data_IF_185828714510
#
_entry.id   IF_185828714510
#
_cell.length_a   1.000
_cell.length_b   1.000
_cell.length_c   1.000
_cell.angle_alpha   90.00
_cell.angle_beta   90.00
_cell.angle_gamma   90.00
#
_symmetry.space_group_name_H-M   'P 1'
#
loop_
_entity.id
_entity.type
_entity.pdbx_description
1 polymer ?
#
# COMPACT_ATOMS: atom_id res chain seq x y z
N UNK A 1 -0.77 0.59 -0.57
CA UNK A 1 -0.10 1.69 -0.75
C UNK A 1 -0.47 2.79 0.22
N UNK A 2 0.07 3.46 -0.45
CA UNK A 2 -0.37 5.25 0.53
C UNK A 2 -1.83 5.84 0.50
N UNK A 3 -2.24 6.04 -0.86
CA UNK A 3 -3.67 6.54 -1.27
C UNK A 3 -3.69 6.38 -2.86
N UNK A 4 -5.40 6.01 -3.19
CA UNK A 4 -5.25 6.04 -4.79
C UNK A 4 -4.53 7.13 -5.86
N UNK A 5 -3.99 6.98 -6.67
CA UNK A 5 -3.96 7.32 -8.04
C UNK A 5 -5.13 8.06 -8.75
N UNK A 6 -4.51 8.83 -9.44
CA UNK A 6 -5.59 9.71 -10.27
C UNK A 6 -5.97 8.19 -11.23
N UNK A 7 -5.76 7.49 -11.79
CA UNK A 7 -6.10 6.73 -12.25
C UNK A 7 -7.32 5.66 -12.32
N UNK A 8 -6.72 5.12 -10.49
CA UNK A 8 -7.20 4.63 -9.37
C UNK A 8 -8.62 4.73 -9.38
N UNK A 9 -8.63 6.27 -8.74
CA UNK A 9 -9.78 6.61 -8.71
C UNK A 9 -10.92 6.92 -9.90
N UNK A 10 -10.38 7.02 -11.26
CA UNK A 10 -11.44 7.08 -12.29
C UNK A 10 -11.67 5.86 -12.47
N UNK A 11 -11.41 4.76 -12.45
CA UNK A 11 -11.07 3.08 -12.90
C UNK A 11 -11.57 2.38 -11.75
N UNK A 12 -11.78 3.15 -9.87
CA UNK A 12 -12.54 2.51 -8.88
C UNK A 12 -11.56 1.24 -8.79
N UNK A 13 -10.15 1.27 -9.01
CA UNK A 13 -9.34 -0.45 -9.01
C UNK A 13 -8.24 0.50 -8.42
N UNK A 14 -7.93 -0.20 -6.88
CA UNK A 14 -6.46 0.19 -6.94
C UNK A 14 -5.02 -0.88 -7.53
N UNK A 15 -3.99 -0.51 -7.62
CA UNK A 15 -3.26 -0.74 -8.50
C UNK A 15 -3.39 -1.19 -9.64
N UNK A 16 -4.29 -0.38 -10.70
CA UNK A 16 -4.31 -0.50 -11.52
C UNK A 16 -3.19 0.25 -12.51
N UNK A 17 -2.92 1.11 -12.30
CA UNK A 17 -2.07 1.76 -12.30
C UNK A 17 0.15 1.35 -12.68
N UNK A 18 0.98 2.11 -13.45
CA UNK A 18 1.85 1.41 -14.15
C UNK A 18 2.75 0.67 -12.51
N UNK A 19 2.68 1.08 -11.53
CA UNK A 19 3.02 0.51 -10.35
C UNK A 19 2.67 -0.88 -9.85
N UNK A 20 1.47 -0.97 -9.94
CA UNK A 20 0.55 -2.23 -9.59
C UNK A 20 0.95 -3.48 -10.55
N UNK A 21 0.93 -2.79 -11.99
CA UNK A 21 1.71 -3.35 -13.22
C UNK A 21 2.87 -4.04 -12.65
N UNK A 22 4.24 -3.56 -11.90
CA UNK A 22 5.15 -3.52 -11.80
C UNK A 22 5.24 -5.01 -10.08
N UNK A 23 4.16 -4.28 -9.44
CA UNK A 23 4.43 -5.46 -8.38
C UNK A 23 3.52 -6.65 -8.86
N UNK A 24 2.56 -6.87 -9.80
CA UNK A 24 1.79 -8.16 -10.05
C UNK A 24 3.09 -8.71 -11.04
N UNK A 25 3.74 -8.41 -11.71
CA UNK A 25 5.29 -9.11 -12.24
C UNK A 25 6.29 -9.34 -11.23
N UNK A 26 6.49 -8.66 -10.36
CA UNK A 26 7.57 -9.33 -8.71
C UNK A 26 6.51 -10.14 -8.26
N UNK A 27 5.01 -10.68 -8.46
CA UNK A 27 4.76 -11.47 -7.64
C UNK A 27 4.57 -13.21 -8.68
N UNK A 28 4.60 -12.53 -9.90
CA UNK A 28 4.23 -13.85 -11.16
C UNK A 28 3.02 -13.81 -11.30
N UNK A 29 2.22 -12.93 -10.95
CA UNK A 29 0.57 -13.52 -11.16
C UNK A 29 0.23 -11.71 -12.08
N UNK A 30 -0.87 -12.44 -12.99
CA UNK A 30 -1.44 -11.37 -14.21
C UNK A 30 -2.97 -10.84 -13.38
N UNK A 31 -3.45 -10.02 -13.97
CA UNK A 31 -4.10 -8.83 -13.46
C UNK A 31 -5.76 -9.57 -12.35
N UNK A 32 -6.04 -11.08 -13.25
CA UNK A 32 -7.15 -11.42 -12.63
C UNK A 32 -6.94 -12.31 -11.26
N UNK A 33 -5.28 -13.34 -11.42
CA UNK A 33 -5.22 -13.78 -10.37
C UNK A 33 -4.75 -12.73 -9.42
N UNK A 34 -4.34 -11.63 -9.79
CA UNK A 34 -3.78 -10.58 -8.41
C UNK A 34 -5.36 -10.36 -7.89
N UNK A 35 -6.15 -9.79 -8.08
CA UNK A 35 -7.34 -9.41 -7.30
C UNK A 35 -8.22 -10.54 -7.27
N UNK A 36 -8.04 -11.73 -7.80
CA UNK A 36 -8.69 -12.65 -6.89
C UNK A 36 -8.15 -13.01 -5.69
N UNK A 37 -6.52 -12.87 -5.63
CA UNK A 37 -6.23 -13.60 -4.36
C UNK A 37 -6.21 -12.08 -3.32
N UNK A 38 -5.87 -10.93 -4.17
CA UNK A 38 -5.36 -9.88 -3.12
C UNK A 38 -6.67 -9.00 -3.06
N UNK A 39 -7.12 -8.63 -1.56
CA UNK A 39 -7.79 -7.34 -1.46
C UNK A 39 -7.48 -6.19 -1.40
N UNK A 40 -7.29 -5.27 -2.22
CA UNK A 40 -5.95 -3.98 -2.26
C UNK A 40 -6.83 -3.14 -1.63
N UNK A 41 -6.18 -2.55 -0.51
CA UNK A 41 -6.28 -1.14 0.04
C UNK A 41 -5.08 -0.23 0.00
N UNK A 42 -5.29 1.21 0.63
CA UNK A 42 -4.46 2.47 1.00
C UNK A 42 -4.92 2.82 2.34
N UNK A 43 -4.09 3.37 2.50
CA UNK A 43 -3.90 4.28 4.11
C UNK A 43 -5.38 4.83 4.06
N UNK A 44 -5.17 6.01 3.02
CA UNK A 44 -6.15 6.45 2.74
C UNK A 44 -7.01 6.74 1.45
N UNK A 45 -7.84 6.87 1.30
CA UNK A 45 -9.07 6.90 -0.10
C UNK A 45 -9.33 7.53 -0.72
N UNK A 46 -9.03 8.99 -0.73
CA UNK A 46 -8.89 10.10 -1.18
C UNK A 46 -7.55 10.08 -1.91
N UNK A 47 -7.75 10.40 -3.10
CA UNK A 47 -6.35 11.10 -4.14
C UNK A 47 -5.98 11.99 -3.48
N UNK A 48 -4.81 12.15 -3.18
CA UNK A 48 -4.26 13.66 -2.30
C UNK A 48 -4.02 14.72 -2.90
N UNK A 49 -4.00 14.67 -4.62
CA UNK A 49 -3.01 15.55 -5.19
C UNK A 49 -1.95 15.54 -5.96
N UNK A 50 -1.31 16.39 -6.28
CA UNK A 50 0.27 16.02 -6.70
C UNK A 50 0.96 16.61 -5.47
N UNK A 51 1.92 15.80 -6.24
CA UNK A 51 3.45 16.77 -5.41
C UNK A 51 3.68 18.00 -5.43
N UNK A 52 3.91 18.94 -4.78
CA UNK A 52 4.92 20.55 -5.32
C UNK A 52 5.84 20.11 -6.11
N UNK A 53 6.97 19.32 -6.08
CA UNK A 53 7.76 19.05 -7.01
C UNK A 53 7.31 18.60 -8.47
N UNK A 54 6.40 18.34 -8.77
CA UNK A 54 5.80 17.87 -9.86
C UNK A 54 6.19 15.96 -9.90
N UNK A 55 6.84 15.67 -9.30
CA UNK A 55 7.08 13.51 -9.11
C UNK A 55 6.06 13.33 -8.40
N UNK A 56 4.76 12.56 -8.76
CA UNK A 56 4.06 12.03 -8.39
C UNK A 56 3.13 12.93 -7.70
N UNK A 57 2.54 11.96 -6.56
CA UNK A 57 1.51 12.26 -5.48
C UNK A 57 1.80 12.94 -4.59
N UNK A 58 1.47 13.56 -4.07
CA UNK A 58 1.54 13.90 -2.56
C UNK A 58 1.61 12.53 -1.63
N UNK A 59 2.43 12.78 -0.26
CA UNK A 59 2.14 11.97 0.77
C UNK A 59 1.01 12.46 1.31
N UNK A 60 -0.52 11.81 1.79
CA UNK A 60 -1.29 12.20 2.47
C UNK A 60 -0.88 12.87 4.35
N UNK A 61 -0.95 13.67 4.73
CA UNK A 61 -0.83 14.01 5.75
C UNK A 61 -1.42 13.31 7.54
N UNK A 62 -0.58 13.79 8.28
CA UNK A 62 -1.06 12.70 9.23
C UNK A 62 -3.03 12.83 9.47
N UNK A 63 -3.42 14.27 9.53
CA UNK A 63 -4.98 14.01 9.51
C UNK A 63 -5.72 13.43 8.93
N UNK A 64 -5.41 13.50 7.61
CA UNK A 64 -5.76 12.80 6.45
C UNK A 64 -5.82 10.98 6.61
N UNK A 65 -4.51 10.71 7.50
CA UNK A 65 -4.24 9.35 8.11
C UNK A 65 -5.33 8.90 8.82
N UNK A 66 -5.51 9.57 9.83
CA UNK A 66 -5.84 9.49 10.92
C UNK A 66 -7.39 9.78 10.79
N UNK A 67 -8.13 10.44 9.57
CA UNK A 67 -9.98 10.37 9.06
C UNK A 67 -10.00 8.69 8.48
N UNK A 68 -8.82 8.49 7.52
CA UNK A 68 -9.29 7.28 7.30
C UNK A 68 -8.95 6.41 7.87
N UNK A 69 -8.41 6.01 9.20
CA UNK A 69 -7.71 5.16 9.79
C UNK A 69 -8.64 3.80 10.25
N UNK A 70 -10.07 4.51 10.42
CA UNK A 70 -11.39 3.46 10.58
C UNK A 70 -11.38 2.18 9.62
N UNK A 71 -11.04 2.92 8.45
CA UNK A 71 -11.57 1.62 6.72
C UNK A 71 -10.34 0.49 7.25
N UNK A 72 -9.21 1.36 7.70
CA UNK A 72 -8.67 -0.22 7.80
C UNK A 72 -8.67 -1.13 8.84
N UNK A 73 -9.10 -0.55 10.16
CA UNK A 73 -9.32 -1.13 11.33
C UNK A 73 -10.84 -2.54 10.96
N UNK A 74 -12.09 -1.38 10.31
CA UNK A 74 -12.73 -2.52 9.60
C UNK A 74 -12.62 -3.27 8.62
N UNK A 75 -11.55 -3.07 7.49
CA UNK A 75 -11.22 -4.29 6.81
C UNK A 75 -10.26 -5.52 7.10
N UNK A 76 -9.17 -5.01 7.91
CA UNK A 76 -8.71 -6.45 8.88
C UNK A 76 -9.87 -7.19 9.76
N UNK A 77 -10.50 -6.31 10.30
CA UNK A 77 -11.52 -7.34 11.01
C UNK A 77 -12.59 -8.21 10.21
N UNK A 78 -12.86 -7.43 9.25
CA UNK A 78 -13.99 -8.27 7.99
C UNK A 78 -13.28 -9.04 7.60
N UNK A 79 -12.05 -9.01 7.17
CA UNK A 79 -11.23 -9.79 5.95
C UNK A 79 -10.25 -10.67 6.81
N UNK A 80 -10.15 -10.50 7.81
CA UNK A 80 -9.12 -11.52 8.61
C UNK A 80 -8.19 -12.05 8.54
N UNK A 81 -7.61 -11.66 7.34
CA UNK A 81 -6.52 -11.63 6.36
C UNK A 81 -5.08 -12.67 6.77
N UNK A 82 -4.89 -14.06 6.55
CA UNK A 82 -3.91 -14.64 7.16
C UNK A 82 -2.34 -13.91 6.42
N UNK A 83 -2.44 -13.07 5.51
CA UNK A 83 -1.29 -12.53 5.11
C UNK A 83 -1.43 -10.62 4.90
N UNK A 84 -0.92 -9.72 5.36
CA UNK A 84 -0.82 -8.56 4.93
C UNK A 84 0.59 -8.15 4.51
N UNK A 85 0.46 -7.37 3.30
CA UNK A 85 1.33 -6.65 2.54
C UNK A 85 1.33 -5.32 2.28
N UNK A 86 2.16 -4.51 3.26
CA UNK A 86 2.51 -3.19 3.25
C UNK A 86 3.22 -2.64 2.20
N UNK A 87 2.93 -2.30 1.22
CA UNK A 87 3.33 -1.56 0.38
C UNK A 87 3.88 -0.15 0.13
N UNK A 88 5.64 0.18 0.83
CA UNK A 88 5.55 1.29 0.61
C UNK A 88 5.35 1.72 2.20
N UNK A 89 6.80 2.58 2.26
CA UNK A 89 6.82 3.44 3.30
C UNK A 89 6.12 3.69 4.60
N UNK A 90 4.72 4.65 3.86
CA UNK A 90 3.69 5.05 4.39
C UNK A 90 3.09 4.01 5.04
N UNK A 91 2.67 2.96 4.42
CA UNK A 91 2.13 1.67 4.69
C UNK A 91 2.64 1.11 5.63
N UNK A 92 3.99 0.55 5.34
CA UNK A 92 4.98 -0.25 6.70
C UNK A 92 4.81 0.28 7.66
N UNK A 93 4.92 1.97 7.98
CA UNK A 93 5.13 2.43 9.55
C UNK A 93 3.96 2.16 9.73
N UNK A 94 2.55 2.58 9.18
CA UNK A 94 1.51 2.54 9.79
C UNK A 94 1.27 1.26 10.19
N UNK A 95 1.74 0.29 9.68
CA UNK A 95 1.25 -1.32 9.49
C UNK A 95 1.91 -1.53 10.87
N UNK A 96 3.18 -1.96 10.98
CA UNK A 96 4.72 -2.24 11.69
C UNK A 96 4.86 -1.08 12.68
N UNK A 97 4.81 0.15 12.58
CA UNK A 97 5.35 0.98 13.43
C UNK A 97 6.46 1.48 13.40
N UNK A 98 7.21 0.97 12.60
CA UNK A 98 8.31 0.96 12.04
C UNK A 98 9.02 2.24 11.21
N UNK A 99 10.04 2.94 11.23
CA UNK A 99 10.99 3.94 10.57
C UNK A 99 12.32 2.93 9.81
N UNK A 100 11.89 3.42 8.43
CA UNK A 100 13.47 2.76 7.63
C UNK A 100 12.58 1.31 6.99
N UNK A 101 12.61 1.51 5.94
CA UNK A 101 12.32 0.91 4.76
C UNK A 101 13.26 -0.21 4.64
N UNK A 102 14.40 0.21 4.69
CA UNK A 102 16.11 -0.97 4.28
C UNK A 102 15.69 -2.26 4.89
N UNK A 103 15.36 -2.09 6.59
CA UNK A 103 15.55 -2.85 7.43
C UNK A 103 14.73 -4.23 7.37
N UNK A 104 13.24 -3.82 6.80
CA UNK A 104 12.13 -4.28 7.07
C UNK A 104 11.78 -5.44 5.75
N UNK A 105 12.06 -4.47 4.55
CA UNK A 105 11.12 -5.10 3.54
C UNK A 105 11.50 -6.61 2.94
N UNK A 106 11.02 -7.40 2.49
CA UNK A 106 10.86 -9.11 2.35
C UNK A 106 11.48 -9.81 3.91
N UNK A 107 11.14 -9.09 5.24
CA UNK A 107 11.00 -10.08 6.51
C UNK A 107 10.10 -10.45 6.56
N UNK A 108 9.41 -11.55 7.58
CA UNK A 108 8.14 -11.97 7.74
C UNK A 108 8.10 -11.23 9.37
N UNK A 109 7.36 -10.66 9.52
CA UNK A 109 6.47 -10.06 10.60
C UNK A 109 5.43 -11.42 11.52
N UNK A 110 4.80 -11.04 12.48
CA UNK A 110 3.57 -11.27 13.13
C UNK A 110 2.83 -10.30 13.56
N UNK A 111 1.94 -9.95 13.52
CA UNK A 111 0.94 -8.82 14.18
C UNK A 111 -0.31 -9.19 14.24
N UNK A 112 -0.77 -9.08 15.52
CA UNK A 112 -2.05 -9.78 16.36
C UNK A 112 -2.17 -11.38 15.77
N UNK A 113 -1.20 -11.94 15.61
CA UNK A 113 -1.35 -13.54 14.60
C UNK A 113 -1.40 -13.45 13.12
N UNK A 114 -1.19 -12.41 12.43
CA UNK A 114 -1.35 -11.94 11.18
C UNK A 114 0.61 -12.00 10.68
N UNK A 115 0.53 -13.17 9.74
CA UNK A 115 1.65 -13.09 8.95
C UNK A 115 1.62 -11.31 8.14
N UNK A 116 2.54 -10.43 8.03
CA UNK A 116 2.96 -9.46 7.73
C UNK A 116 3.88 -9.52 6.75
N UNK A 117 4.18 -9.29 5.56
CA UNK A 117 5.55 -8.59 4.95
C UNK A 117 5.54 -7.79 4.11
N UNK A 118 5.93 -6.81 4.32
CA UNK A 118 6.59 -5.25 4.03
C UNK A 118 7.71 -5.76 2.49
N UNK A 119 7.18 -4.84 1.80
CA UNK A 119 7.12 -4.55 0.33
C UNK A 119 7.69 -3.19 0.08
N UNK A 120 8.67 -2.63 -0.83
CA UNK A 120 8.88 -0.99 -1.08
C UNK A 120 8.12 -1.02 -2.68
N UNK A 121 7.83 0.42 -2.80
CA UNK A 121 6.98 0.92 -3.42
C UNK A 121 7.52 0.52 -4.79
N UNK A 122 6.28 0.09 -5.54
CA UNK A 122 7.11 -0.32 -7.37
C UNK A 122 7.02 1.13 -8.04
N UNK A 123 7.28 1.95 -7.43
CA UNK A 123 7.44 3.61 -8.38
C UNK A 123 8.95 3.65 -8.33
N UNK A 124 9.36 3.19 -7.53
CA UNK A 124 10.98 3.85 -7.53
C UNK A 124 11.18 5.12 -6.52
N UNK A 125 10.39 5.65 -6.60
CA UNK A 125 9.98 7.33 -5.51
C UNK A 125 10.85 6.99 -4.16
N UNK A 126 10.40 5.66 -3.42
CA UNK A 126 11.05 5.21 -2.16
C UNK A 126 12.80 4.76 -2.90
N UNK A 127 13.65 5.32 -2.66
CA UNK A 127 14.95 4.67 -2.93
C UNK A 127 15.06 3.76 -1.76
N UNK A 128 14.98 2.52 -2.50
CA UNK A 128 15.42 0.80 -1.68
C UNK A 128 16.22 0.01 -2.36
N UNK A 129 17.22 0.80 -3.01
CA UNK A 129 18.34 0.73 -3.88
C UNK A 129 19.49 1.76 -3.52
#
# INVERSE_FOLDING_TARGET
GQAPGVVEGVERRPWRGRAGRTLRRWLGLDEEEFYATFYCASVTRCYPGRALSGRGDRTPTPREQELCAFWREWELRLLRPALVVPVGGLAIKRVLGRRGLVDCIGRLYELDGVATIPLPHPSGASAWL
#
